data_IF_685308179099
#
_entry.id   IF_685308179099
#
_cell.length_a   1.000
_cell.length_b   1.000
_cell.length_c   1.000
_cell.angle_alpha   90.00
_cell.angle_beta   90.00
_cell.angle_gamma   90.00
#
_symmetry.space_group_name_H-M   'P 1'
#
loop_
_entity.id
_entity.type
_entity.pdbx_description
1 polymer ?
#
# COMPACT_ATOMS: atom_id res chain seq x y z
N UNK A 1 -11.44 -11.57 -1.27
CA UNK A 1 -11.34 -12.37 -2.89
C UNK A 1 -10.22 -13.14 -2.25
N UNK A 2 -10.17 -14.41 -3.34
CA UNK A 2 -8.97 -15.59 -2.87
C UNK A 2 -8.22 -14.57 -3.22
N UNK A 3 -6.72 -15.44 -2.76
CA UNK A 3 -5.39 -15.08 -3.23
C UNK A 3 -5.40 -14.89 -5.03
N UNK A 4 -5.77 -16.38 -4.99
CA UNK A 4 -5.82 -16.31 -6.80
C UNK A 4 -6.20 -15.28 -7.28
N UNK A 5 -7.50 -15.30 -7.13
CA UNK A 5 -8.84 -14.35 -7.80
C UNK A 5 -8.20 -12.74 -7.96
N UNK A 6 -7.26 -12.58 -7.09
CA UNK A 6 -6.28 -11.42 -6.55
C UNK A 6 -5.24 -11.02 -7.44
N UNK A 7 -4.08 -12.31 -7.28
CA UNK A 7 -3.31 -12.27 -8.22
C UNK A 7 -3.90 -11.88 -9.86
N UNK A 8 -4.90 -12.83 -10.12
CA UNK A 8 -5.31 -12.85 -11.31
C UNK A 8 -5.69 -11.38 -12.19
N UNK A 9 -6.42 -10.81 -11.00
CA UNK A 9 -7.18 -9.53 -10.91
C UNK A 9 -5.96 -8.92 -11.44
N UNK A 10 -5.30 -8.51 -10.29
CA UNK A 10 -4.11 -7.48 -10.68
C UNK A 10 -3.26 -7.81 -11.95
N UNK A 11 -2.84 -8.67 -11.79
CA UNK A 11 -2.13 -9.39 -13.42
C UNK A 11 -2.73 -9.31 -14.56
N UNK A 12 -3.86 -8.89 -14.95
CA UNK A 12 -4.84 -8.42 -16.06
C UNK A 12 -4.52 -7.03 -16.57
N UNK A 13 -3.91 -6.16 -15.35
CA UNK A 13 -3.63 -5.07 -15.84
C UNK A 13 -2.68 -5.39 -16.92
N UNK A 14 -1.76 -6.15 -16.61
CA UNK A 14 -0.53 -6.03 -17.97
C UNK A 14 -0.46 -7.81 -17.99
N UNK A 15 -0.79 -8.14 -18.62
CA UNK A 15 -0.74 -9.71 -18.92
C UNK A 15 -0.01 -9.96 -19.43
N UNK A 16 1.20 -9.55 -20.32
CA UNK A 16 2.68 -9.78 -20.63
C UNK A 16 3.10 -9.74 -18.93
N UNK A 17 3.58 -9.32 -18.28
CA UNK A 17 4.31 -9.01 -17.62
C UNK A 17 4.50 -10.52 -16.52
N UNK A 18 6.00 -10.66 -17.06
CA UNK A 18 6.20 -11.92 -16.42
C UNK A 18 6.28 -11.84 -14.76
N UNK A 19 5.83 -12.47 -14.22
CA UNK A 19 5.67 -13.11 -12.44
C UNK A 19 5.70 -14.31 -11.94
N UNK A 20 6.01 -14.55 -10.93
CA UNK A 20 6.34 -16.20 -10.59
C UNK A 20 6.03 -15.84 -8.79
N UNK A 21 4.31 -16.60 -9.09
CA UNK A 21 3.73 -16.80 -7.95
C UNK A 21 4.42 -17.83 -6.89
N UNK A 22 5.76 -18.08 -6.87
CA UNK A 22 6.10 -19.05 -5.89
C UNK A 22 6.80 -18.33 -4.89
N UNK A 23 7.33 -17.19 -5.51
CA UNK A 23 7.52 -16.04 -4.45
C UNK A 23 6.87 -15.25 -4.11
N UNK A 24 5.55 -14.84 -3.97
CA UNK A 24 4.66 -14.46 -3.86
C UNK A 24 3.95 -14.89 -1.75
N UNK A 25 4.33 -14.40 -1.22
CA UNK A 25 4.45 -13.84 0.44
C UNK A 25 3.71 -12.55 1.10
N UNK A 26 2.67 -13.22 1.58
CA UNK A 26 1.84 -12.33 2.62
C UNK A 26 2.29 -12.47 4.30
N UNK A 27 1.80 -12.05 4.68
CA UNK A 27 1.63 -12.37 6.40
C UNK A 27 0.48 -13.21 7.01
N UNK A 28 0.89 -14.18 7.70
CA UNK A 28 0.18 -14.51 8.36
C UNK A 28 -1.00 -14.04 9.27
N UNK A 29 -2.23 -14.71 9.50
CA UNK A 29 -3.45 -14.29 10.53
C UNK A 29 -2.74 -13.92 11.64
N UNK A 30 -1.73 -14.29 12.17
CA UNK A 30 -1.67 -14.39 13.49
C UNK A 30 -0.91 -12.53 13.70
N UNK A 31 -0.22 -12.17 12.20
CA UNK A 31 0.73 -11.40 12.13
C UNK A 31 0.18 -10.22 11.84
N UNK A 32 -1.47 -10.43 11.41
CA UNK A 32 -2.15 -9.11 11.38
C UNK A 32 -2.38 -8.05 12.15
N UNK A 33 -2.82 -8.79 13.25
CA UNK A 33 -3.19 -7.91 14.90
C UNK A 33 -1.99 -7.17 15.81
N UNK A 34 -0.56 -7.78 14.90
CA UNK A 34 0.50 -7.15 15.58
C UNK A 34 0.85 -5.95 14.78
N UNK A 35 0.21 -6.04 13.45
CA UNK A 35 0.43 -4.36 12.34
C UNK A 35 -0.30 -3.53 13.02
N UNK A 36 -1.88 -3.89 13.25
CA UNK A 36 -3.10 -2.94 13.32
C UNK A 36 -2.21 -2.81 14.95
N UNK A 37 -1.75 -2.94 16.12
CA UNK A 37 -1.38 -1.94 16.70
C UNK A 37 0.02 -1.84 16.95
N UNK A 38 1.21 -1.90 15.75
CA UNK A 38 2.22 -1.16 15.74
C UNK A 38 1.70 0.40 14.58
N UNK A 39 0.99 -0.22 13.63
CA UNK A 39 0.56 1.31 12.97
C UNK A 39 -0.27 2.09 13.42
N UNK A 40 -1.12 1.50 14.58
CA UNK A 40 -2.65 2.38 15.05
C UNK A 40 -3.82 1.96 14.04
N UNK A 41 -3.70 1.06 13.23
CA UNK A 41 -4.69 1.32 12.36
C UNK A 41 -5.78 0.02 12.44
N UNK A 42 -6.70 -0.26 11.72
CA UNK A 42 -7.84 -1.48 11.19
C UNK A 42 -7.51 -2.31 9.94
N UNK A 43 -6.99 -3.22 9.77
CA UNK A 43 -6.67 -4.27 8.72
C UNK A 43 -7.91 -4.83 8.72
N UNK A 44 -8.64 -4.53 7.51
CA UNK A 44 -9.88 -5.18 7.25
C UNK A 44 -10.20 -4.95 5.13
N UNK A 45 -10.75 -5.59 4.75
CA UNK A 45 -11.53 -5.11 3.75
C UNK A 45 -10.55 -5.60 2.52
N UNK A 46 -9.82 -5.14 1.31
CA UNK A 46 -8.97 -5.21 0.44
C UNK A 46 -7.63 -4.88 1.12
N UNK A 47 -7.38 -4.04 1.97
CA UNK A 47 -6.06 -3.81 2.71
C UNK A 47 -5.79 -5.53 3.33
N UNK A 48 -6.92 -6.15 3.97
CA UNK A 48 -6.23 -7.30 4.54
C UNK A 48 -6.22 -8.42 3.71
N UNK A 49 -7.25 -8.34 2.50
CA UNK A 49 -6.87 -9.38 1.43
C UNK A 49 -5.04 -9.17 0.63
N UNK A 50 -5.10 -7.90 0.69
CA UNK A 50 -3.47 -7.70 0.22
C UNK A 50 -2.13 -7.78 0.84
N UNK A 51 -2.50 -7.74 2.34
CA UNK A 51 -1.39 -8.16 3.58
C UNK A 51 -1.10 -9.32 3.39
N UNK A 52 -2.12 -10.31 3.51
CA UNK A 52 -2.22 -11.49 3.62
C UNK A 52 -2.00 -12.58 2.52
N UNK A 53 -2.08 -11.97 1.18
CA UNK A 53 -1.47 -12.34 -0.16
C UNK A 53 -0.06 -11.98 -0.20
N UNK A 54 0.07 -10.72 -0.51
CA UNK A 54 1.36 -10.73 -1.17
C UNK A 54 1.80 -9.80 0.09
N UNK A 55 1.83 -9.08 1.01
CA UNK A 55 2.34 -8.06 1.94
C UNK A 55 3.64 -8.00 2.03
N UNK A 56 4.33 -9.04 2.09
CA UNK A 56 6.07 -9.34 1.91
C UNK A 56 6.94 -9.11 0.57
N UNK A 57 5.95 -9.81 -0.22
CA UNK A 57 6.77 -10.42 -1.53
C UNK A 57 5.64 -10.18 -2.49
N UNK A 58 5.71 -9.52 -3.81
CA UNK A 58 4.59 -9.87 -5.02
C UNK A 58 4.80 -10.73 -5.68
N UNK A 59 5.93 -11.25 -5.87
CA UNK A 59 6.23 -12.38 -7.09
C UNK A 59 6.84 -11.39 -8.16
N UNK A 60 7.23 -9.82 -8.38
CA UNK A 60 7.19 -9.02 -9.23
C UNK A 60 6.32 -8.44 -10.02
N UNK A 61 4.80 -8.40 -9.34
CA UNK A 61 3.83 -7.57 -9.50
C UNK A 61 4.69 -5.67 -9.53
N UNK A 62 4.93 -6.25 -8.06
CA UNK A 62 5.34 -4.59 -7.66
C UNK A 62 6.72 -4.62 -7.42
N UNK A 63 7.17 -3.22 -7.60
CA UNK A 63 8.46 -2.87 -7.38
C UNK A 63 8.66 -2.17 -5.96
N UNK A 64 9.71 -1.21 -5.39
CA UNK A 64 9.94 -0.50 -4.18
C UNK A 64 9.20 0.82 -4.54
N UNK A 65 8.93 1.36 -5.76
CA UNK A 65 8.24 2.47 -6.34
C UNK A 65 7.06 2.13 -6.68
N UNK A 66 5.68 3.19 -6.89
CA UNK A 66 5.35 3.91 -5.54
C UNK A 66 5.33 3.41 -4.64
N UNK A 67 5.05 1.58 -4.36
CA UNK A 67 4.23 1.35 -3.17
C UNK A 67 5.43 1.00 -1.95
N UNK A 68 4.83 1.91 -0.78
CA UNK A 68 5.48 1.88 0.29
C UNK A 68 5.79 0.24 1.13
N UNK A 69 5.16 -0.69 0.76
CA UNK A 69 5.45 -2.00 1.16
C UNK A 69 6.68 -2.77 0.55
N UNK A 70 7.33 -2.43 -0.19
CA UNK A 70 8.67 -3.44 -0.80
C UNK A 70 9.79 -2.42 -0.89
N UNK A 71 9.72 -1.06 -0.04
CA UNK A 71 11.16 -0.24 -0.33
C UNK A 71 12.47 -1.04 0.22
N UNK A 72 13.21 -0.99 -0.66
CA UNK A 72 14.82 -1.84 -0.64
C UNK A 72 15.79 -1.01 1.16
N UNK A 73 15.82 0.18 0.86
CA UNK A 73 16.36 0.69 2.05
C UNK A 73 15.44 1.28 3.31
N UNK A 74 14.24 0.66 3.69
CA UNK A 74 13.45 1.10 4.83
C UNK A 74 13.68 -0.39 5.63
N UNK A 75 13.36 0.24 7.01
CA UNK A 75 13.29 -0.31 7.97
C UNK A 75 11.86 -0.20 8.62
N UNK A 76 11.16 -1.38 9.25
CA UNK A 76 10.11 -1.19 10.16
C UNK A 76 10.16 0.07 11.16
N UNK A 77 11.07 0.36 11.83
CA UNK A 77 10.97 1.79 12.50
C UNK A 77 11.17 2.85 11.45
N UNK A 78 11.49 2.98 10.40
CA UNK A 78 11.79 4.02 9.51
C UNK A 78 10.48 4.29 9.35
N UNK A 79 9.08 3.09 8.52
CA UNK A 79 8.08 2.87 8.17
C UNK A 79 6.82 3.23 9.01
N UNK A 80 7.61 2.78 10.17
CA UNK A 80 6.49 3.94 11.88
C UNK A 80 6.69 5.13 11.68
N UNK A 81 7.96 5.72 11.85
CA UNK A 81 7.83 7.12 11.66
C UNK A 81 7.39 7.85 10.33
N UNK A 82 7.96 7.06 9.30
CA UNK A 82 6.89 8.16 8.50
C UNK A 82 5.63 8.13 8.59
N UNK A 83 4.94 6.59 8.46
CA UNK A 83 3.37 7.44 8.96
C UNK A 83 3.00 8.09 10.05
N UNK A 84 3.69 7.97 11.31
CA UNK A 84 3.45 8.98 11.89
C UNK A 84 3.70 10.49 11.81
N UNK A 85 4.85 10.54 11.07
CA UNK A 85 5.07 11.84 9.99
C UNK A 85 3.97 12.56 9.45
N UNK A 86 2.95 11.16 8.11
CA UNK A 86 2.24 11.73 7.48
C UNK A 86 1.32 11.92 8.35
N UNK A 87 0.62 11.35 9.23
CA UNK A 87 -0.48 11.47 10.12
C UNK A 87 -0.39 13.32 10.93
N UNK A 88 0.45 13.83 11.31
CA UNK A 88 1.09 15.09 11.63
C UNK A 88 0.69 15.63 11.19
N UNK A 89 0.87 16.00 9.50
CA UNK A 89 0.89 16.81 8.52
C UNK A 89 -1.04 17.10 8.70
N UNK A 90 -1.78 16.14 8.66
CA UNK A 90 -3.20 16.43 9.11
C UNK A 90 -3.66 17.10 10.02
N UNK A 91 -2.98 17.39 11.05
CA UNK A 91 -3.31 18.17 12.04
C UNK A 91 -2.80 19.67 11.83
N UNK A 92 -1.53 19.88 11.22
CA UNK A 92 -1.43 20.96 10.25
C UNK A 92 -2.12 21.89 9.82
N UNK A 93 -2.48 20.92 8.80
CA UNK A 93 -4.00 21.55 7.53
C UNK A 93 -5.69 21.66 8.55
N UNK A 94 -5.22 21.40 10.12
CA UNK A 94 -6.59 21.18 10.64
C UNK A 94 -7.71 20.26 10.18
N UNK A 95 -7.52 18.90 9.72
CA UNK A 95 -7.99 17.83 8.80
C UNK A 95 -7.76 16.79 10.49
N UNK A 96 -8.18 16.93 11.63
CA UNK A 96 -8.74 16.18 12.50
C UNK A 96 -9.41 15.11 12.30
N UNK A 97 -10.55 14.87 11.73
CA UNK A 97 -11.39 14.43 10.81
C UNK A 97 -11.12 13.22 10.21
N UNK A 98 -9.80 13.39 9.48
CA UNK A 98 -9.15 12.05 9.04
C UNK A 98 -8.23 11.52 9.79
N UNK A 99 -7.67 12.15 11.12
CA UNK A 99 -6.88 11.29 11.66
C UNK A 99 -7.95 10.30 12.57
N UNK A 100 -8.56 10.68 12.90
CA UNK A 100 -9.84 10.32 13.75
C UNK A 100 -10.05 8.66 13.10
N UNK A 101 -10.36 8.69 11.78
CA UNK A 101 -10.44 7.49 11.00
C UNK A 101 -8.95 6.38 10.27
N UNK A 102 -8.08 6.75 11.70
CA UNK A 102 -6.76 5.89 11.14
C UNK A 102 -6.16 5.59 9.69
N UNK A 103 -5.66 7.06 9.44
CA UNK A 103 -4.98 6.93 7.72
C UNK A 103 -3.86 6.33 7.46
N UNK A 104 -3.63 5.24 6.84
CA UNK A 104 -2.69 4.92 6.37
C UNK A 104 -2.23 4.70 5.37
N UNK A 105 -0.76 5.06 5.00
CA UNK A 105 0.12 5.46 3.70
C UNK A 105 0.18 4.63 2.99
N UNK A 106 -0.06 3.84 1.81
CA UNK A 106 0.19 2.89 1.05
C UNK A 106 1.68 3.29 -0.06
N UNK A 107 1.50 4.31 -0.72
CA UNK A 107 2.31 5.05 -1.38
C UNK A 107 2.73 6.87 -1.66
N UNK A 108 3.70 6.93 -2.44
CA UNK A 108 3.78 8.01 -2.86
C UNK A 108 4.49 8.30 -4.01
N UNK A 109 4.11 9.12 -4.78
CA UNK A 109 4.23 9.10 -6.14
C UNK A 109 4.61 11.19 -6.40
N UNK A 110 5.55 11.29 -7.09
CA UNK A 110 6.09 12.46 -7.67
C UNK A 110 6.56 13.20 -6.34
N UNK A 111 6.65 12.64 -5.22
CA UNK A 111 7.28 12.91 -3.93
C UNK A 111 6.49 13.71 -3.91
N UNK A 112 5.50 14.33 -3.65
CA UNK A 112 4.02 15.17 -3.23
C UNK A 112 2.76 14.71 -3.34
N UNK A 113 2.85 13.42 -3.89
CA UNK A 113 1.35 13.07 -3.66
C UNK A 113 1.42 11.63 -2.77
N UNK A 114 0.69 11.47 -1.85
CA UNK A 114 0.81 10.92 -0.89
C UNK A 114 -1.23 9.91 -0.72
N UNK A 115 -0.72 8.53 -0.98
CA UNK A 115 -1.97 7.98 -1.59
C UNK A 115 -2.05 7.56 -0.10
N UNK A 116 -3.60 7.26 0.12
CA UNK A 116 -3.75 6.33 1.76
C UNK A 116 -5.01 5.86 1.88
N UNK A 117 -5.33 5.27 2.70
CA UNK A 117 -6.86 4.38 3.10
C UNK A 117 -7.16 5.35 4.38
N UNK A 118 -7.97 5.33 4.64
CA UNK A 118 -9.08 5.60 5.95
C UNK A 118 -9.10 4.22 7.05
N UNK A 119 -8.91 3.90 7.18
CA UNK A 119 -8.70 2.69 7.57
C UNK A 119 -10.01 1.97 8.69
N UNK A 120 -10.33 3.11 9.77
CA UNK A 120 -11.42 2.96 10.53
C UNK A 120 -12.48 3.45 9.62
N UNK A 121 -12.93 4.29 8.56
CA UNK A 121 -14.03 4.48 7.56
C UNK A 121 -14.77 3.89 7.59
N UNK A 122 -16.19 4.22 7.32
CA UNK A 122 -17.30 3.13 6.99
C UNK A 122 -16.87 3.08 4.87
N UNK A 123 -16.05 3.45 4.20
CA UNK A 123 -15.61 2.87 3.70
C UNK A 123 -13.98 2.51 3.31
N UNK A 124 -13.02 1.62 3.93
CA UNK A 124 -11.86 1.68 4.49
C UNK A 124 -11.05 0.98 3.21
N UNK A 125 -11.61 0.57 2.00
CA UNK A 125 -11.08 0.11 0.49
C UNK A 125 -10.88 1.43 -0.44
N UNK A 126 -11.60 2.50 -0.19
CA UNK A 126 -11.40 4.02 -1.01
C UNK A 126 -9.77 4.48 -0.80
N UNK A 127 -9.26 4.47 -1.68
CA UNK A 127 -7.75 5.67 -1.89
C UNK A 127 -8.20 6.74 -1.76
N UNK A 128 -7.54 7.76 -0.69
CA UNK A 128 -7.43 8.92 -0.77
C UNK A 128 -5.89 9.98 -1.34
N UNK A 129 -5.75 10.62 -1.51
CA UNK A 129 -4.44 11.17 -2.14
C UNK A 129 -4.56 12.46 -1.20
N UNK A 130 -3.08 12.58 -0.66
CA UNK A 130 -3.27 13.92 -0.17
C UNK A 130 -1.60 15.09 -1.35
N UNK A 131 -2.10 15.96 -1.26
CA UNK A 131 -1.18 16.69 -1.97
C UNK A 131 -0.30 17.53 -0.94
N UNK A 132 0.67 17.45 -0.77
CA UNK A 132 1.67 18.39 -0.42
C UNK A 132 2.06 19.72 -0.42
N UNK A 133 1.92 19.95 -2.20
CA UNK A 133 1.86 21.41 -2.68
C UNK A 133 0.84 22.24 -2.55
N UNK A 134 -0.40 21.83 -2.61
CA UNK A 134 -1.51 21.84 -2.43
C UNK A 134 -1.93 21.83 -0.51
N UNK A 135 -1.80 21.47 0.04
CA UNK A 135 -1.95 21.22 1.16
C UNK A 135 -3.62 20.50 1.19
N UNK A 136 -4.01 19.69 0.11
CA UNK A 136 -5.41 19.59 0.01
C UNK A 136 -5.61 17.82 -0.01
N UNK A 137 -6.93 17.24 0.62
CA UNK A 137 -7.12 15.69 0.45
C UNK A 137 -7.71 15.71 -0.62
N UNK A 138 -7.76 14.82 -1.78
CA UNK A 138 -8.65 14.72 -2.75
C UNK A 138 -9.31 13.25 -2.56
N UNK A 139 -10.00 13.03 -2.92
CA UNK A 139 -11.17 11.32 -3.37
C UNK A 139 -10.59 10.85 -4.33
N UNK A 140 -9.79 10.04 -4.56
CA UNK A 140 -9.37 9.41 -5.86
C UNK A 140 -10.47 8.56 -6.88
N UNK A 141 -11.45 8.49 -6.14
CA UNK A 141 -12.62 7.76 -6.38
C UNK A 141 -12.42 5.95 -7.04
N UNK A 142 -10.85 5.31 -6.44
CA UNK A 142 -10.88 4.02 -6.69
C UNK A 142 -10.70 3.68 -5.10
N UNK A 143 -10.82 2.01 -5.46
CA UNK A 143 -10.76 1.38 -4.48
C UNK A 143 -9.37 0.98 -4.45
N UNK A 144 -8.93 -0.15 -3.45
CA UNK A 144 -7.52 0.00 -3.14
C UNK A 144 -7.10 -1.12 -4.31
N UNK A 145 -7.72 -2.13 -4.59
CA UNK A 145 -7.66 -3.10 -5.92
C UNK A 145 -7.44 -2.44 -6.49
N UNK A 146 -8.26 -1.07 -7.37
CA UNK A 146 -8.29 -0.47 -8.47
C UNK A 146 -6.95 0.39 -9.11
N UNK A 147 -6.06 0.90 -7.46
CA UNK A 147 -5.62 1.86 -6.89
C UNK A 147 -4.29 0.76 -7.73
N UNK A 148 -3.97 -0.34 -6.96
CA UNK A 148 -2.77 -1.17 -7.44
C UNK A 148 -2.77 -1.56 -8.36
N UNK A 149 -4.04 -2.16 -9.32
CA UNK A 149 -3.85 -2.14 -10.87
C UNK A 149 -3.69 -0.83 -11.62
N UNK A 150 -3.83 0.54 -11.08
CA UNK A 150 -3.12 1.07 -11.70
C UNK A 150 -1.65 1.34 -11.97
N UNK A 151 -1.28 0.98 -10.43
CA UNK A 151 -0.12 1.26 -10.08
C UNK A 151 0.72 -0.17 -11.62
N UNK A 152 0.30 -1.33 -11.44
CA UNK A 152 1.13 -2.27 -12.45
C UNK A 152 0.90 -1.59 -13.80
N UNK A 153 -0.36 -0.87 -14.62
CA UNK A 153 -0.64 -0.43 -15.79
C UNK A 153 0.20 0.41 -16.12
N UNK A 154 0.64 1.51 -15.29
CA UNK A 154 1.28 2.79 -15.24
C UNK A 154 2.47 2.48 -15.08
N UNK A 155 3.60 2.22 -13.50
CA UNK A 155 4.45 2.20 -12.90
C UNK A 155 5.13 0.96 -13.47
N UNK A 156 4.53 -0.27 -13.69
CA UNK A 156 5.14 -1.51 -13.57
C UNK A 156 5.28 -1.16 -14.98
N UNK A 157 4.52 -1.26 -15.87
CA UNK A 157 4.21 -1.33 -17.20
C UNK A 157 5.64 -0.32 -17.79
N UNK A 158 5.62 0.97 -16.91
CA UNK A 158 6.43 1.64 -17.79
C UNK A 158 8.37 1.95 -16.94
N UNK A 159 8.44 0.31 -16.14
CA UNK A 159 9.49 0.54 -15.22
C UNK A 159 10.85 0.37 -16.09
N UNK A 160 12.04 1.24 -15.94
CA UNK A 160 13.40 0.81 -16.94
C UNK A 160 13.95 -0.11 -16.43
N UNK A 161 13.86 -1.22 -15.46
CA UNK A 161 14.44 -2.19 -15.16
C UNK A 161 13.62 -3.47 -14.61
N UNK A 162 13.67 -4.49 -14.93
CA UNK A 162 12.80 -5.65 -14.77
C UNK A 162 12.57 -5.69 -12.88
N UNK A 163 11.28 -5.51 -12.50
CA UNK A 163 10.93 -6.18 -10.78
C UNK A 163 11.71 -7.31 -10.51
N UNK A 164 12.61 -7.48 -9.85
CA UNK A 164 13.27 -8.87 -9.23
C UNK A 164 11.80 -9.56 -8.70
N UNK A 165 11.75 -11.08 -8.95
CA UNK A 165 10.86 -11.92 -7.99
C UNK A 165 10.62 -12.00 -6.72
N UNK A 166 12.20 -11.71 -6.06
CA UNK A 166 12.40 -11.82 -4.91
C UNK A 166 12.24 -10.46 -3.75
N UNK A 167 12.08 -9.63 -4.87
CA UNK A 167 11.59 -8.25 -4.26
C UNK A 167 10.64 -8.43 -3.10
N UNK A 168 11.17 -8.05 -1.79
CA UNK A 168 10.46 -8.10 -0.57
C UNK A 168 10.64 -7.19 0.18
N UNK A 169 9.76 -7.32 1.22
CA UNK A 169 9.91 -5.50 2.45
C UNK A 169 9.34 -6.35 3.49
N UNK A 170 9.12 -5.79 4.77
CA UNK A 170 8.81 -5.99 5.62
C UNK A 170 8.22 -4.80 6.83
N UNK A 171 6.77 -4.53 6.98
CA UNK A 171 5.80 -4.06 7.82
C UNK A 171 5.92 -4.32 9.65
N UNK A 172 6.89 -5.76 9.51
CA UNK A 172 6.65 -5.96 10.83
C UNK A 172 8.23 -6.56 11.07
N UNK A 173 8.52 -6.14 12.73
CA UNK A 173 9.86 -6.70 12.88
C UNK A 173 9.17 -8.36 13.62
N UNK A 174 9.94 -9.44 13.66
CA UNK A 174 9.64 -10.59 13.84
C UNK A 174 10.36 -10.48 15.40
#
# INVERSE_FOLDING_TARGET
>A
MTNVELINYLHSAYPELTIDTSYIKGYSEDEIPKLERLYDIKIKGQLYDFLICMGRCSGGLFGDSPLNFYQEQDTVRGEVIFQSCQRQEFAEIQRHDLMAQKPFFISIESYTQFYFLLTKSDNPDLVYCFDENEEIVKVTGLTFNEYLRHVIDYDTRNATCKIPFDRSGDLLIL
#
